data_IF_534443556474
#
_entry.id   IF_534443556474
#
_cell.length_a   1.000
_cell.length_b   1.000
_cell.length_c   1.000
_cell.angle_alpha   90.00
_cell.angle_beta   90.00
_cell.angle_gamma   90.00
#
_symmetry.space_group_name_H-M   'P 1'
#
loop_
_entity.id
_entity.type
_entity.pdbx_description
1 polymer ?
#
# COMPACT_ATOMS: atom_id res chain seq x y z
N UNK A 1 18.79 -19.11 -0.91
CA UNK A 1 18.80 -20.23 0.01
C UNK A 1 19.56 -19.66 1.17
N UNK A 2 20.97 -18.94 1.27
CA UNK A 2 22.22 -18.95 1.74
C UNK A 2 22.29 -18.64 3.18
N UNK A 3 21.19 -17.67 3.53
CA UNK A 3 20.84 -16.74 4.94
C UNK A 3 20.81 -17.54 6.08
N UNK A 4 21.82 -17.66 7.23
CA UNK A 4 21.31 -18.44 8.37
C UNK A 4 20.18 -18.57 8.77
N UNK A 5 20.31 -19.74 9.54
CA UNK A 5 18.95 -20.10 10.02
C UNK A 5 18.43 -19.79 11.66
N UNK A 6 19.12 -17.62 12.03
CA UNK A 6 18.96 -17.74 12.89
C UNK A 6 18.57 -16.64 13.02
N UNK A 7 17.61 -15.96 14.32
CA UNK A 7 16.93 -14.75 14.51
C UNK A 7 16.40 -14.73 13.54
N UNK A 8 16.60 -13.33 13.15
CA UNK A 8 15.63 -12.26 11.99
C UNK A 8 15.92 -12.69 11.00
N UNK A 9 17.00 -13.56 10.55
CA UNK A 9 17.75 -14.37 9.02
C UNK A 9 16.36 -15.86 9.27
N UNK A 10 16.12 -16.26 10.27
CA UNK A 10 15.18 -17.20 10.17
C UNK A 10 13.70 -16.75 9.53
N UNK A 11 13.58 -15.99 10.83
CA UNK A 11 12.04 -14.79 10.33
C UNK A 11 11.93 -14.53 9.28
N UNK A 12 12.96 -14.19 8.19
CA UNK A 12 12.82 -13.97 7.20
C UNK A 12 13.05 -14.91 6.19
N UNK A 13 13.60 -16.23 6.07
CA UNK A 13 13.68 -17.32 5.46
C UNK A 13 12.06 -17.75 5.82
N UNK A 14 11.90 -17.69 6.38
CA UNK A 14 10.09 -18.17 7.03
C UNK A 14 9.25 -16.94 6.25
N UNK A 15 8.69 -16.02 6.32
CA UNK A 15 8.26 -15.02 5.46
C UNK A 15 8.48 -15.56 4.48
N UNK A 16 9.56 -15.35 3.87
CA UNK A 16 9.70 -15.95 2.19
C UNK A 16 9.13 -17.18 1.32
N UNK A 17 9.40 -17.99 2.77
CA UNK A 17 8.47 -19.51 2.65
C UNK A 17 7.24 -19.50 2.52
N UNK A 18 6.97 -18.11 3.03
CA UNK A 18 5.17 -18.23 3.66
C UNK A 18 4.27 -17.35 2.27
N UNK A 19 5.42 -16.26 1.72
CA UNK A 19 4.86 -15.65 0.51
C UNK A 19 4.98 -16.68 -0.54
N UNK A 20 6.00 -17.30 -1.25
CA UNK A 20 5.91 -18.33 -1.92
C UNK A 20 5.11 -19.36 -2.06
N UNK A 21 4.63 -19.84 -0.96
CA UNK A 21 3.64 -20.82 -0.75
C UNK A 21 2.21 -20.11 -1.01
N UNK A 22 2.09 -19.00 -0.27
CA UNK A 22 0.50 -18.33 -0.64
C UNK A 22 0.34 -18.23 -2.25
N UNK A 23 1.47 -17.31 -2.62
CA UNK A 23 1.47 -16.96 -4.51
C UNK A 23 0.76 -18.74 -4.87
N UNK A 24 2.10 -20.17 -4.39
CA UNK A 24 1.37 -20.79 -5.27
C UNK A 24 0.20 -21.76 -4.85
N UNK A 25 -0.59 -20.89 -4.12
CA UNK A 25 -1.80 -21.80 -3.57
C UNK A 25 -3.19 -20.92 -3.92
N UNK A 26 -2.47 -19.92 -4.72
CA UNK A 26 -3.26 -19.01 -5.70
C UNK A 26 -4.06 -17.91 -3.89
N UNK A 27 -3.21 -18.10 -3.14
CA UNK A 27 -4.05 -17.20 -2.01
C UNK A 27 -3.40 -15.51 -2.04
N UNK A 28 -3.98 -14.23 -1.62
CA UNK A 28 -3.66 -13.23 -1.52
C UNK A 28 -2.44 -12.80 -1.13
N UNK A 29 -1.42 -12.18 -1.77
CA UNK A 29 -0.80 -11.13 -0.96
C UNK A 29 -0.89 -9.84 -0.83
N UNK A 30 -1.28 -9.06 0.02
CA UNK A 30 -1.45 -7.79 0.14
C UNK A 30 -0.28 -6.99 0.57
N UNK A 31 -0.34 -6.14 -0.12
CA UNK A 31 0.61 -5.16 0.40
C UNK A 31 0.01 -3.25 1.02
N UNK A 32 -0.37 -3.25 2.78
CA UNK A 32 -0.47 -1.61 3.43
C UNK A 32 0.85 -1.57 3.05
N UNK A 33 1.06 -0.08 2.26
CA UNK A 33 1.71 1.08 2.68
C UNK A 33 2.03 2.59 2.70
N UNK A 34 2.60 3.21 3.55
CA UNK A 34 3.11 4.18 3.39
C UNK A 34 3.51 4.82 2.19
N UNK A 35 4.12 6.37 2.15
CA UNK A 35 4.70 7.04 1.00
C UNK A 35 5.71 6.94 1.01
N UNK A 36 6.47 6.23 1.96
CA UNK A 36 8.06 6.55 2.18
C UNK A 36 8.67 5.62 1.32
N UNK A 37 7.79 4.16 1.00
CA UNK A 37 8.58 3.34 -0.32
C UNK A 37 8.42 3.80 -1.65
N UNK A 38 7.97 4.81 -2.27
CA UNK A 38 7.44 5.29 -3.37
C UNK A 38 8.97 6.58 -3.53
N UNK A 39 8.73 6.98 -2.47
CA UNK A 39 10.03 8.64 -1.97
C UNK A 39 11.36 7.94 -2.56
N UNK A 40 11.98 6.43 -2.13
CA UNK A 40 13.12 5.84 -2.13
C UNK A 40 13.19 4.98 -3.12
N UNK A 41 11.97 5.04 -4.04
CA UNK A 41 12.55 4.50 -5.49
C UNK A 41 11.85 2.90 -5.15
N UNK A 42 11.14 2.07 -4.73
CA UNK A 42 10.69 1.18 -4.91
C UNK A 42 9.25 0.82 -5.49
N UNK A 43 8.24 1.98 -6.57
CA UNK A 43 7.26 1.58 -7.10
C UNK A 43 7.61 0.40 -8.15
N UNK A 44 9.09 0.72 -9.11
CA UNK A 44 8.93 -0.06 -10.09
C UNK A 44 9.30 -1.89 -9.94
N UNK A 45 9.60 -1.95 -8.53
CA UNK A 45 9.59 -3.33 -8.07
C UNK A 45 8.30 -3.76 -6.95
N UNK A 46 7.69 -2.76 -7.02
CA UNK A 46 5.98 -3.19 -6.56
C UNK A 46 5.38 -3.43 -7.47
N UNK A 47 5.61 -2.85 -8.70
CA UNK A 47 5.00 -3.26 -10.10
C UNK A 47 5.32 -4.22 -10.44
N UNK A 48 6.75 -4.86 -10.61
CA UNK A 48 7.27 -6.33 -11.03
C UNK A 48 6.17 -6.97 -9.99
N UNK A 49 6.45 -7.25 -9.16
CA UNK A 49 5.84 -8.06 -8.09
C UNK A 49 4.39 -8.10 -8.58
N UNK A 50 3.38 -6.92 -8.81
CA UNK A 50 2.17 -6.80 -9.33
C UNK A 50 1.94 -8.05 -10.63
N UNK A 51 2.93 -7.57 -11.33
CA UNK A 51 2.75 -7.91 -12.90
C UNK A 51 2.86 -9.39 -12.76
N UNK A 52 3.59 -10.29 -11.49
CA UNK A 52 4.33 -11.47 -11.19
C UNK A 52 3.21 -12.44 -10.68
N UNK A 53 1.96 -11.71 -10.37
CA UNK A 53 0.78 -12.07 -9.62
C UNK A 53 1.24 -12.11 -8.40
N UNK A 54 2.29 -11.74 -8.01
CA UNK A 54 2.96 -12.03 -6.28
C UNK A 54 1.56 -10.91 -5.54
N UNK A 55 1.98 -9.68 -5.75
CA UNK A 55 1.39 -9.05 -4.96
C UNK A 55 0.04 -8.75 -5.95
N UNK A 56 -1.21 -9.12 -5.32
CA UNK A 56 -3.03 -9.43 -5.46
C UNK A 56 -3.56 -7.82 -5.06
N UNK A 57 -3.19 -7.08 -4.55
CA UNK A 57 -3.43 -5.84 -3.72
C UNK A 57 -3.15 -5.03 -3.10
N UNK A 58 -2.95 -3.62 -3.06
CA UNK A 58 -2.50 -2.66 -2.67
C UNK A 58 -2.94 -1.50 -2.28
N UNK A 59 -3.02 -1.56 -0.83
CA UNK A 59 -3.52 -0.02 0.07
C UNK A 59 -2.51 0.76 0.42
N UNK A 60 -2.99 1.90 0.49
CA UNK A 60 -2.37 2.89 0.86
C UNK A 60 -2.67 4.64 1.96
N UNK A 61 -2.00 4.75 2.05
CA UNK A 61 -2.30 6.06 2.52
C UNK A 61 -2.10 7.19 1.87
N UNK A 62 -2.84 8.49 1.74
CA UNK A 62 -3.55 9.69 1.11
C UNK A 62 -1.97 10.07 0.89
N UNK A 63 -0.97 10.34 1.47
CA UNK A 63 0.37 10.49 0.15
C UNK A 63 1.32 9.80 -0.20
N UNK A 64 0.75 8.31 -0.14
CA UNK A 64 1.18 7.29 -0.92
C UNK A 64 0.39 7.55 -2.99
N UNK A 65 -1.16 7.88 -2.62
CA UNK A 65 -1.06 7.97 -3.99
C UNK A 65 -0.90 9.23 -4.45
N UNK A 66 -0.56 10.67 -3.75
CA UNK A 66 0.28 11.68 -4.05
C UNK A 66 1.50 11.31 -4.79
N UNK A 67 2.28 10.96 -4.09
CA UNK A 67 3.65 10.34 -4.85
C UNK A 67 3.91 9.56 -5.59
N UNK A 68 2.76 8.68 -6.00
CA UNK A 68 2.43 7.64 -7.31
C UNK A 68 2.64 8.48 -8.30
N UNK A 69 1.83 9.40 -7.87
CA UNK A 69 0.93 10.52 -9.25
C UNK A 69 2.12 11.28 -9.38
N UNK A 70 3.16 11.84 -8.65
CA UNK A 70 4.43 12.64 -9.02
C UNK A 70 5.14 11.85 -9.95
N UNK A 71 5.46 10.44 -9.47
CA UNK A 71 6.12 9.83 -10.00
C UNK A 71 5.64 9.58 -11.51
N UNK A 72 4.52 9.05 -12.01
CA UNK A 72 3.70 9.25 -12.92
C UNK A 72 4.13 10.28 -14.06
N UNK A 73 4.41 11.52 -13.15
CA UNK A 73 3.54 12.75 -13.78
C UNK A 73 5.36 13.23 -14.18
N UNK A 74 6.60 13.47 -13.31
CA UNK A 74 7.46 13.76 -13.53
C UNK A 74 8.78 12.84 -12.97
N UNK A 75 8.70 11.24 -12.81
CA UNK A 75 9.86 10.82 -12.59
C UNK A 75 10.26 11.18 -11.28
N UNK A 76 9.77 11.71 -10.38
CA UNK A 76 10.68 11.93 -8.81
C UNK A 76 9.55 12.25 -8.22
N UNK A 77 9.46 12.23 -6.57
CA UNK A 77 8.93 12.99 -5.67
C UNK A 77 9.39 14.52 -5.48
N UNK A 78 8.38 15.24 -5.38
CA UNK A 78 8.56 16.46 -5.11
C UNK A 78 8.54 17.24 -3.59
N UNK A 79 8.86 16.31 -2.92
CA UNK A 79 9.23 16.94 -1.23
C UNK A 79 10.24 16.83 -1.18
N UNK A 80 11.27 18.39 -1.02
CA UNK A 80 12.28 18.37 0.35
C UNK A 80 11.33 19.32 1.22
N UNK A 81 11.09 18.23 2.46
CA UNK A 81 10.06 19.23 3.43
C UNK A 81 10.85 20.28 3.80
N UNK A 82 12.14 20.07 4.64
CA UNK A 82 12.65 21.11 5.32
C UNK A 82 13.07 22.62 4.46
N UNK A 83 13.36 22.71 3.12
CA UNK A 83 13.24 23.52 2.34
C UNK A 83 12.15 24.72 2.40
N UNK A 84 11.36 23.95 2.40
CA UNK A 84 9.50 24.66 1.72
C UNK A 84 8.37 25.02 2.91
N UNK A 85 8.97 24.46 3.91
CA UNK A 85 7.70 25.01 5.90
C UNK A 85 7.90 26.16 5.65
N UNK A 86 9.32 26.80 5.63
CA UNK A 86 9.57 28.60 6.32
C UNK A 86 8.60 29.58 4.87
N UNK A 87 8.53 29.21 4.04
CA UNK A 87 8.01 30.26 3.00
C UNK A 87 6.37 29.67 2.79
N UNK A 88 5.69 28.67 3.31
CA UNK A 88 4.49 28.15 3.61
C UNK A 88 3.71 27.79 1.85
N UNK A 89 5.26 27.09 1.30
CA UNK A 89 5.18 26.76 -0.15
C UNK A 89 4.98 24.89 0.16
N UNK A 90 5.18 24.60 1.00
CA UNK A 90 5.02 22.85 0.89
C UNK A 90 3.99 22.48 0.34
N UNK A 91 3.89 21.35 -0.51
CA UNK A 91 2.79 20.84 -0.79
C UNK A 91 1.88 21.85 -1.73
N UNK A 92 2.22 22.87 -2.11
CA UNK A 92 1.52 23.76 -3.11
C UNK A 92 2.15 23.63 -4.82
N UNK A 93 2.14 22.25 -5.05
CA UNK A 93 2.42 22.30 -6.38
C UNK A 93 0.52 22.39 -7.13
N UNK A 94 0.64 22.93 -7.34
CA UNK A 94 -0.18 23.28 -8.69
C UNK A 94 -1.01 22.19 -9.15
N UNK A 95 -0.07 21.82 -10.23
CA UNK A 95 -0.73 20.64 -11.25
C UNK A 95 -0.45 19.07 -10.50
N UNK A 96 0.50 18.76 -9.18
CA UNK A 96 -0.27 17.84 -8.55
C UNK A 96 -2.00 17.76 -7.30
N UNK A 97 -2.03 19.40 -6.82
CA UNK A 97 -3.38 19.70 -6.45
C UNK A 97 -4.50 19.51 -7.21
N UNK A 98 -4.38 20.03 -8.50
CA UNK A 98 -5.67 20.11 -9.35
C UNK A 98 -5.82 18.55 -9.91
N UNK A 99 -4.99 18.22 -10.79
CA UNK A 99 -4.93 16.89 -11.33
C UNK A 99 -5.67 16.07 -10.21
N UNK A 100 -4.86 15.50 -8.92
CA UNK A 100 -5.23 14.65 -8.22
C UNK A 100 -6.60 15.09 -7.61
N UNK A 101 -7.14 15.73 -7.17
CA UNK A 101 -8.26 16.12 -7.02
C UNK A 101 -9.38 16.25 -8.31
N UNK A 102 -8.72 16.72 -9.44
CA UNK A 102 -10.00 16.09 -10.22
C UNK A 102 -10.26 14.96 -10.65
N UNK A 103 -9.19 13.96 -10.62
CA UNK A 103 -9.19 12.67 -10.57
C UNK A 103 -9.86 12.35 -9.58
N UNK A 104 -10.36 12.63 -8.23
CA UNK A 104 -10.90 12.28 -7.08
C UNK A 104 -12.77 12.12 -7.10
N UNK A 105 -13.07 13.59 -8.11
CA UNK A 105 -13.88 14.04 -8.15
C UNK A 105 -14.39 12.89 -9.59
N UNK A 106 -13.98 13.02 -10.66
CA UNK A 106 -14.20 12.56 -11.65
C UNK A 106 -14.45 10.93 -11.78
N UNK A 107 -14.10 10.07 -10.55
CA UNK A 107 -14.24 8.86 -10.01
C UNK A 107 -15.44 8.67 -9.08
N UNK A 108 -15.30 9.84 -8.16
CA UNK A 108 -16.58 10.12 -7.38
C UNK A 108 -17.92 9.76 -7.89
N UNK A 109 -18.08 10.79 -9.37
CA UNK A 109 -19.26 10.46 -9.70
C UNK A 109 -19.35 9.46 -10.81
N UNK A 110 -17.87 8.36 -11.10
CA UNK A 110 -18.69 7.10 -12.03
C UNK A 110 -18.24 5.88 -10.75
N UNK A 111 -19.05 6.06 -9.56
CA UNK A 111 -18.80 5.42 -8.45
C UNK A 111 -17.79 4.24 -8.14
N UNK A 112 -16.30 5.22 -8.08
CA UNK A 112 -15.18 4.69 -7.89
C UNK A 112 -14.78 5.21 -6.63
N UNK A 113 -14.15 4.43 -6.21
CA UNK A 113 -13.07 4.88 -5.02
C UNK A 113 -11.43 5.62 -5.19
N UNK A 114 -10.94 6.27 -4.53
CA UNK A 114 -9.52 6.94 -4.99
C UNK A 114 -8.52 6.24 -5.93
N UNK A 115 -8.42 4.91 -5.19
CA UNK A 115 -7.10 4.22 -5.66
C UNK A 115 -7.21 4.02 -7.52
N UNK A 116 -8.59 3.51 -7.54
CA UNK A 116 -8.86 3.15 -9.23
C UNK A 116 -9.35 4.72 -10.07
N UNK A 117 -9.47 5.51 -9.27
CA UNK A 117 -10.06 6.95 -9.94
C UNK A 117 -8.59 7.68 -10.48
N UNK A 118 -7.47 7.67 -9.07
CA UNK A 118 -5.95 7.98 -9.84
C UNK A 118 -5.57 7.05 -10.86
N UNK A 119 -5.48 5.86 -10.70
CA UNK A 119 -5.16 4.83 -11.74
C UNK A 119 -5.71 5.53 -13.04
N UNK A 120 -6.73 5.16 -13.23
CA UNK A 120 -7.56 5.46 -14.41
C UNK A 120 -6.80 7.15 -15.08
N UNK A 121 -6.87 7.26 -14.14
CA UNK A 121 -6.73 9.10 -15.24
C UNK A 121 -4.68 8.58 -15.42
N UNK A 122 -3.79 8.34 -14.65
CA UNK A 122 -2.74 7.69 -14.67
C UNK A 122 -2.75 6.61 -16.27
N UNK A 123 -3.38 6.04 -16.41
CA UNK A 123 -3.54 4.93 -16.95
C UNK A 123 -4.16 5.63 -18.60
N UNK A 124 -4.95 6.78 -18.82
CA UNK A 124 -5.56 7.37 -19.94
C UNK A 124 -4.43 8.07 -20.00
N UNK A 125 -3.74 8.93 -19.25
CA UNK A 125 -2.90 10.07 -19.59
C UNK A 125 -1.42 9.11 -20.38
N UNK A 126 -0.84 10.63 -20.70
CA UNK A 126 0.49 10.37 -21.19
C UNK A 126 1.55 10.86 -20.56
N UNK A 127 1.69 10.45 -19.58
CA UNK A 127 2.78 10.58 -18.67
C UNK A 127 4.12 9.83 -19.27
N UNK A 128 5.08 10.35 -18.87
CA UNK A 128 6.48 9.92 -19.42
C UNK A 128 6.92 8.20 -19.13
N UNK A 129 6.69 8.54 -17.32
CA UNK A 129 6.90 7.77 -16.21
C UNK A 129 5.84 6.70 -15.64
N UNK A 130 4.15 6.85 -16.48
CA UNK A 130 3.26 5.90 -16.10
C UNK A 130 3.52 4.82 -15.93
N UNK A 131 4.73 4.04 -16.30
CA UNK A 131 5.07 2.39 -16.29
C UNK A 131 5.55 2.04 -14.59
N UNK A 132 5.92 3.26 -14.19
CA UNK A 132 6.67 3.65 -12.59
C UNK A 132 5.01 2.93 -11.48
N UNK A 133 4.19 4.15 -12.43
CA UNK A 133 3.09 3.81 -11.20
C UNK A 133 2.44 2.49 -10.59
N UNK A 134 2.09 2.48 -9.44
CA UNK A 134 1.49 1.53 -8.59
C UNK A 134 -0.15 1.24 -8.94
N UNK A 135 -0.38 2.76 -8.91
CA UNK A 135 -2.43 3.00 -9.28
C UNK A 135 -2.45 2.79 -10.76
N UNK A 136 -1.23 3.29 -11.72
CA UNK A 136 -1.73 2.73 -13.31
C UNK A 136 -1.20 1.63 -13.44
N UNK A 137 -0.33 1.04 -12.94
CA UNK A 137 -0.25 -0.52 -12.88
C UNK A 137 -1.61 -1.70 -12.43
N UNK A 138 -2.22 -0.78 -11.12
CA UNK A 138 -3.46 -1.85 -10.68
C UNK A 138 -4.77 -1.85 -11.96
N UNK A 139 -4.74 -0.35 -12.36
CA UNK A 139 -5.70 -0.11 -13.06
C UNK A 139 -4.92 -0.43 -14.37
N UNK A 140 -4.48 -1.30 -14.63
CA UNK A 140 -3.92 -1.78 -16.20
C UNK A 140 -4.03 -3.34 -15.69
N UNK A 141 -3.63 -4.00 -14.83
CA UNK A 141 -3.63 -4.99 -14.56
C UNK A 141 -4.91 -5.99 -13.71
N UNK A 142 -5.90 -5.16 -13.59
CA UNK A 142 -7.15 -4.93 -12.87
C UNK A 142 -6.74 -5.68 -11.39
N UNK A 143 -6.09 -5.09 -10.76
CA UNK A 143 -5.40 -5.62 -9.62
C UNK A 143 -6.60 -4.12 -8.99
N UNK A 144 -6.72 -4.28 -7.45
CA UNK A 144 -7.20 -3.40 -6.54
C UNK A 144 -6.87 -2.62 -5.95
N UNK A 145 -6.11 -1.68 -6.06
CA UNK A 145 -5.39 -0.60 -5.62
C UNK A 145 -6.37 0.26 -4.86
N UNK A 146 -6.33 0.53 -3.09
CA UNK A 146 -7.20 1.20 -2.34
C UNK A 146 -6.52 2.65 -1.55
N UNK A 147 -6.76 3.21 -1.49
CA UNK A 147 -6.55 4.60 -1.20
C UNK A 147 -7.34 5.16 0.36
N UNK A 148 -6.52 5.51 1.36
CA UNK A 148 -7.23 5.75 2.96
C UNK A 148 -6.74 6.73 3.55
N UNK A 149 -7.14 8.05 3.14
CA UNK A 149 -7.14 9.45 3.61
C UNK A 149 -7.04 9.53 4.45
N UNK A 150 -6.56 9.87 5.39
CA UNK A 150 -6.74 11.15 6.67
C UNK A 150 -7.11 12.86 6.40
N UNK A 151 -7.98 13.36 6.16
CA UNK A 151 -8.29 14.29 6.07
C UNK A 151 -7.36 15.39 6.85
N UNK A 152 -6.81 16.14 6.40
CA UNK A 152 -5.91 17.27 6.68
C UNK A 152 -4.49 16.68 6.64
N UNK A 153 -3.93 15.48 6.22
CA UNK A 153 -2.76 15.05 6.34
C UNK A 153 -1.96 15.40 4.58
N UNK A 154 -2.76 15.09 4.27
CA UNK A 154 -2.24 15.35 2.62
C UNK A 154 -1.98 16.60 1.71
N UNK A 155 -1.49 16.76 1.17
CA UNK A 155 -1.03 18.18 0.29
C UNK A 155 -2.24 18.64 -0.62
N UNK A 156 -2.93 17.43 -0.96
CA UNK A 156 -3.75 18.43 -2.22
C UNK A 156 -4.85 18.37 -1.14
N UNK A 157 -5.18 18.67 -0.21
CA UNK A 157 -6.37 19.26 0.56
C UNK A 157 -6.61 20.16 1.03
N UNK A 158 -4.75 20.92 1.05
CA UNK A 158 -5.21 22.88 1.17
C UNK A 158 -5.67 23.28 -0.61
N UNK A 159 -5.59 22.61 -2.17
CA UNK A 159 -5.72 22.90 -3.08
C UNK A 159 -7.28 23.60 -2.52
N UNK A 160 -7.48 24.66 -4.10
CA UNK A 160 -9.21 24.64 -3.89
C UNK A 160 -9.95 24.40 -4.72
N UNK A 161 -9.37 23.07 -5.12
CA UNK A 161 -10.25 22.29 -5.82
C UNK A 161 -10.30 20.89 -5.11
N UNK A 162 -9.92 20.65 -3.69
CA UNK A 162 -10.57 19.29 -2.72
C UNK A 162 -11.82 19.71 -2.35
N UNK A 163 -12.55 18.88 -2.49
CA UNK A 163 -13.60 18.15 -2.72
C UNK A 163 -14.28 17.17 -1.42
N UNK A 164 -14.17 17.41 0.12
CA UNK A 164 -13.91 16.87 0.89
C UNK A 164 -15.42 15.26 1.10
N UNK A 165 -16.65 16.50 0.30
CA UNK A 165 -17.57 14.68 -0.41
C UNK A 165 -16.85 13.72 -0.97
N UNK A 166 -16.13 13.97 -1.89
CA UNK A 166 -15.35 13.14 -2.80
C UNK A 166 -14.47 12.28 -2.32
N UNK A 167 -13.96 12.91 -1.47
CA UNK A 167 -12.46 12.46 -0.94
C UNK A 167 -12.60 11.40 0.36
N UNK A 168 -14.31 11.63 1.10
CA UNK A 168 -14.56 10.91 2.31
C UNK A 168 -14.93 9.80 1.53
N UNK A 169 -16.54 10.23 0.53
CA UNK A 169 -16.58 8.95 -0.35
C UNK A 169 -15.83 7.80 -0.64
N UNK A 170 -14.46 8.50 -1.81
CA UNK A 170 -14.01 7.81 -2.54
C UNK A 170 -12.63 6.85 -1.06
N UNK A 171 -12.66 7.14 -0.43
CA UNK A 171 -11.83 7.00 0.84
C UNK A 171 -12.68 5.54 1.49
N UNK A 172 -13.66 5.93 1.28
CA UNK A 172 -14.76 4.85 1.83
C UNK A 172 -15.10 3.53 1.63
N UNK A 173 -15.51 4.04 -0.11
CA UNK A 173 -15.41 2.80 -1.15
C UNK A 173 -13.92 2.11 -1.44
N UNK A 174 -12.64 3.13 -1.04
CA UNK A 174 -11.74 1.92 -1.12
C UNK A 174 -11.56 1.02 0.65
N UNK A 175 -12.45 1.81 1.36
CA UNK A 175 -12.16 0.37 2.70
C UNK A 175 -13.23 -0.68 2.07
N UNK A 176 -14.16 -0.29 1.65
CA UNK A 176 -15.13 -1.35 1.64
C UNK A 176 -14.60 -2.39 0.69
N UNK A 177 -14.03 -1.65 -0.41
CA UNK A 177 -13.11 -2.95 -1.56
C UNK A 177 -12.02 -3.24 -0.75
N UNK A 178 -10.98 -3.01 0.28
CA UNK A 178 -9.95 -3.51 0.43
C UNK A 178 -10.62 -4.57 1.72
N UNK A 179 -11.71 -4.16 2.47
CA UNK A 179 -12.38 -5.17 2.91
C UNK A 179 -12.69 -6.76 2.23
N UNK A 180 -13.52 -6.30 1.35
CA UNK A 180 -13.31 -7.33 0.46
C UNK A 180 -12.28 -8.39 0.23
N UNK A 181 -11.35 -7.77 0.21
CA UNK A 181 -10.03 -8.25 -0.41
C UNK A 181 -9.50 -9.63 1.24
N UNK A 182 -9.58 -8.82 2.11
CA UNK A 182 -9.14 -8.77 3.47
C UNK A 182 -10.06 -10.35 3.47
N UNK A 183 -11.57 -10.28 2.89
CA UNK A 183 -12.19 -11.23 3.50
C UNK A 183 -11.34 -12.49 2.57
N UNK A 184 -10.84 -12.59 1.85
CA UNK A 184 -9.84 -13.66 1.00
C UNK A 184 -8.73 -14.24 1.84
N UNK A 185 -8.08 -13.59 3.22
CA UNK A 185 -6.76 -13.68 3.18
C UNK A 185 -6.75 -15.19 4.22
N UNK A 186 -7.39 -15.87 4.02
CA UNK A 186 -7.18 -17.25 4.84
C UNK A 186 -6.42 -17.80 4.09
N UNK A 187 -5.05 -18.20 4.50
CA UNK A 187 -4.21 -18.57 4.09
C UNK A 187 -2.73 -17.88 2.91
N UNK A 188 -3.15 -16.60 3.27
CA UNK A 188 -2.63 -15.51 2.44
C UNK A 188 -1.95 -14.64 3.20
N UNK A 189 -1.20 -13.41 2.70
CA UNK A 189 -0.49 -13.01 3.20
C UNK A 189 -1.03 -11.40 3.43
N UNK A 190 -0.54 -10.45 4.45
CA UNK A 190 -0.49 -8.74 5.05
C UNK A 190 0.76 -8.70 5.18
N UNK A 191 1.59 -7.88 4.41
CA UNK A 191 2.54 -7.01 4.66
C UNK A 191 2.36 -5.38 4.83
N UNK A 192 2.60 -4.84 5.81
CA UNK A 192 2.54 -3.70 5.86
C UNK A 192 4.09 -3.08 6.29
N UNK A 193 4.16 -2.29 4.93
CA UNK A 193 5.57 -1.33 4.73
C UNK A 193 5.58 -0.11 5.24
N UNK A 194 6.21 0.23 6.03
CA UNK A 194 6.11 1.80 6.61
C UNK A 194 5.19 2.80 6.60
N UNK A 195 3.87 2.12 6.99
CA UNK A 195 2.52 2.94 7.41
C UNK A 195 2.56 2.54 9.35
N UNK A 196 2.97 3.52 10.18
CA UNK A 196 2.57 3.58 11.17
C UNK A 196 1.42 3.48 11.69
N UNK A 197 0.52 3.96 11.36
CA UNK A 197 -0.89 4.35 11.89
C UNK A 197 -2.09 3.96 11.00
N UNK A 198 -2.54 4.82 9.39
CA UNK A 198 -3.11 4.45 8.90
C UNK A 198 -3.56 3.08 8.46
N UNK A 199 -2.31 2.24 7.69
CA UNK A 199 -2.95 1.08 7.66
C UNK A 199 -3.36 0.05 8.25
N UNK A 200 -2.09 0.33 10.04
CA UNK A 200 -2.62 -1.21 10.67
C UNK A 200 -4.31 -0.45 10.92
N UNK A 201 -4.45 0.62 10.95
CA UNK A 201 -5.99 1.05 11.86
C UNK A 201 -7.28 -0.01 10.90
N UNK A 202 -6.42 0.57 9.67
CA UNK A 202 -7.80 0.22 8.36
C UNK A 202 -7.99 -1.35 8.16
N UNK A 203 -6.25 -1.72 8.31
CA UNK A 203 -6.46 -3.54 8.51
C UNK A 203 -7.08 -4.12 9.59
N UNK A 204 -7.10 -3.46 10.79
CA UNK A 204 -7.63 -3.82 12.17
C UNK A 204 -9.38 -4.05 11.87
N UNK A 205 -9.49 -2.64 11.04
CA UNK A 205 -11.21 -2.77 10.95
C UNK A 205 -12.06 -3.09 10.05
N UNK A 206 -11.25 -3.86 8.61
CA UNK A 206 -10.89 -4.53 7.56
C UNK A 206 -11.71 -5.86 8.52
N UNK A 207 -10.82 -6.48 8.64
CA UNK A 207 -10.65 -7.75 9.57
C UNK A 207 -11.44 -7.77 10.35
N UNK A 208 -12.19 -7.21 11.20
CA UNK A 208 -12.68 -6.93 12.33
C UNK A 208 -14.24 -7.30 11.58
N UNK A 209 -14.74 -6.53 10.49
CA UNK A 209 -15.91 -6.65 9.48
C UNK A 209 -16.30 -7.61 8.85
N UNK A 210 -14.59 -7.97 8.45
CA UNK A 210 -15.32 -9.91 7.50
C UNK A 210 -15.38 -10.76 8.36
N UNK A 211 -14.77 -10.69 9.92
CA UNK A 211 -14.98 -11.46 10.61
C UNK A 211 -16.59 -11.65 11.40
N UNK A 212 -17.14 -10.58 11.56
CA UNK A 212 -17.72 -9.92 11.98
C UNK A 212 -19.19 -10.46 10.90
N UNK A 213 -18.69 -10.23 9.80
CA UNK A 213 -19.61 -11.15 8.69
C UNK A 213 -19.88 -12.37 8.42
N UNK A 214 -19.17 -13.51 8.99
CA UNK A 214 -18.49 -15.22 9.31
C UNK A 214 -17.79 -15.64 8.44
N UNK A 215 -16.92 -14.66 7.58
CA UNK A 215 -15.68 -15.22 6.53
C UNK A 215 -14.60 -15.73 7.96
N UNK A 216 -14.35 -16.88 7.59
CA UNK A 216 -13.31 -17.06 8.29
C UNK A 216 -11.68 -17.14 7.61
N UNK A 217 -10.82 -15.74 8.37
CA UNK A 217 -9.91 -15.25 8.18
C UNK A 217 -9.33 -15.17 9.71
N UNK A 218 -8.75 -16.57 10.11
CA UNK A 218 -8.54 -16.67 11.07
C UNK A 218 -6.26 -17.43 10.83
N UNK A 219 -5.99 -17.92 10.16
CA UNK A 219 -4.85 -18.19 9.91
C UNK A 219 -3.96 -17.81 8.38
N UNK A 220 -3.57 -16.50 8.51
CA UNK A 220 -2.58 -15.59 7.71
C UNK A 220 -1.50 -15.52 8.23
N UNK A 221 -0.39 -14.93 7.41
CA UNK A 221 0.68 -14.28 7.60
C UNK A 221 0.56 -13.07 7.88
N UNK A 222 1.48 -12.22 8.40
CA UNK A 222 1.08 -10.39 8.58
C UNK A 222 2.64 -10.25 8.80
N UNK A 223 2.85 -9.19 8.60
CA UNK A 223 4.32 -8.48 7.99
C UNK A 223 4.66 -7.45 8.24
N UNK A 224 5.52 -6.74 9.54
CA UNK A 224 5.52 -5.53 9.35
C UNK A 224 7.06 -5.06 9.48
N UNK A 225 7.77 -4.33 8.33
CA UNK A 225 8.31 -4.00 7.88
C UNK A 225 8.42 -1.82 8.26
N UNK A 226 9.32 -1.55 8.72
CA UNK A 226 9.35 -0.32 9.70
C UNK A 226 10.99 0.12 9.80
N UNK A 227 11.85 1.43 10.08
CA UNK A 227 13.07 1.81 10.25
C UNK A 227 12.83 1.38 12.41
N UNK A 228 11.99 1.57 12.98
CA UNK A 228 11.80 1.72 14.08
C UNK A 228 10.28 0.50 14.30
N UNK A 229 10.18 0.21 15.78
CA UNK A 229 9.26 -0.62 16.14
C UNK A 229 7.96 0.22 16.75
N UNK A 230 6.73 0.08 16.15
CA UNK A 230 5.71 1.29 16.39
C UNK A 230 4.70 0.45 17.29
N UNK A 231 3.92 1.06 18.35
CA UNK A 231 3.16 0.22 19.20
C UNK A 231 1.51 -0.06 18.55
N UNK A 232 1.45 0.61 17.43
CA UNK A 232 0.04 0.39 16.16
C UNK A 232 0.68 -0.59 15.48
N UNK A 233 1.38 -0.94 14.91
CA UNK A 233 2.16 -1.98 13.65
C UNK A 233 1.84 -3.32 14.37
N UNK A 234 2.74 -3.42 15.91
CA UNK A 234 3.58 -4.41 16.29
C UNK A 234 1.81 -4.68 17.21
N UNK A 235 1.17 -4.22 17.60
CA UNK A 235 -0.17 -4.62 18.14
C UNK A 235 -1.41 -5.03 17.09
N UNK A 236 -1.63 -4.68 15.89
CA UNK A 236 -2.68 -4.01 15.04
C UNK A 236 -2.40 -5.30 13.88
N UNK A 237 -1.25 -5.09 13.19
CA UNK A 237 -0.69 -5.91 12.27
C UNK A 237 -0.03 -7.65 12.82
N UNK A 238 0.93 -7.17 13.74
CA UNK A 238 1.93 -8.34 14.17
C UNK A 238 1.12 -9.43 15.06
N UNK A 239 0.23 -8.95 16.26
CA UNK A 239 0.25 -9.59 16.89
C UNK A 239 -1.55 -9.99 17.35
N UNK A 240 -2.59 -8.76 17.19
CA UNK A 240 -3.80 -9.60 17.52
C UNK A 240 -4.53 -10.01 16.14
N UNK A 241 -4.36 -9.81 14.91
CA UNK A 241 -4.86 -10.38 14.08
C UNK A 241 -4.32 -11.98 13.68
N UNK A 242 -3.28 -12.18 14.24
CA UNK A 242 -2.60 -13.37 14.25
C UNK A 242 -2.95 -14.74 15.26
N UNK A 243 -3.60 -14.05 16.40
CA UNK A 243 -3.78 -14.97 17.80
C UNK A 243 -4.89 -16.15 17.46
N UNK A 244 -5.44 -16.03 16.67
CA UNK A 244 -6.51 -17.65 16.47
C UNK A 244 -5.72 -18.50 15.21
N UNK A 245 -4.56 -18.57 14.73
CA UNK A 245 -3.97 -19.23 13.94
C UNK A 245 -3.18 -19.17 12.82
N UNK A 246 -2.84 -17.72 13.08
CA UNK A 246 -1.85 -16.97 11.75
C UNK A 246 -0.19 -16.96 12.90
N UNK A 247 0.45 -16.27 11.61
CA UNK A 247 1.94 -15.73 12.07
C UNK A 247 2.21 -14.47 11.63
N UNK A 248 2.68 -13.14 13.09
CA UNK A 248 2.87 -11.96 12.87
C UNK A 248 4.07 -12.17 12.73
N UNK A 249 4.84 -11.40 12.17
CA UNK A 249 6.60 -11.05 12.10
C UNK A 249 6.95 -9.56 12.17
N UNK A 250 7.78 -9.04 12.41
CA UNK A 250 8.57 -7.53 12.43
C UNK A 250 9.66 -7.67 11.90
N UNK A 251 10.21 -6.76 10.88
CA UNK A 251 11.02 -6.53 10.44
C UNK A 251 12.01 -5.59 10.36
N UNK A 252 13.23 -4.89 11.17
CA UNK A 252 13.28 -3.15 11.37
C UNK A 252 14.40 -3.25 10.43
N UNK A 253 14.78 -2.22 9.81
CA UNK A 253 15.89 -1.27 8.50
C UNK A 253 14.75 -0.51 7.94
N UNK A 254 15.76 -0.07 6.97
CA UNK A 254 15.52 0.90 5.81
C UNK A 254 14.89 -0.17 4.96
N UNK A 255 13.67 0.66 3.93
CA UNK A 255 12.76 -0.20 2.87
C UNK A 255 13.35 -0.28 1.71
N UNK A 256 14.56 0.48 1.36
CA UNK A 256 15.06 0.52 -0.05
C UNK A 256 16.38 -0.59 0.80
N UNK A 257 16.50 -1.22 1.58
CA UNK A 257 17.40 -2.19 1.57
C UNK A 257 16.41 -3.49 1.55
N UNK A 258 15.65 -3.45 2.59
CA UNK A 258 14.61 -4.71 3.16
C UNK A 258 13.49 -5.12 2.56
N UNK A 259 12.79 -4.40 1.35
CA UNK A 259 11.67 -4.65 0.76
C UNK A 259 12.60 -5.04 -0.49
N UNK A 260 13.80 -5.07 -1.31
CA UNK A 260 14.38 -5.40 -2.60
C UNK A 260 15.08 -7.00 -2.08
N UNK A 261 15.74 -6.94 -0.78
CA UNK A 261 15.79 -8.65 -0.89
C UNK A 261 14.90 -9.27 -0.34
N UNK A 262 13.78 -8.99 -0.01
CA UNK A 262 12.43 -9.38 0.39
C UNK A 262 11.77 -10.38 -1.09
N UNK A 263 11.98 -9.08 -1.92
CA UNK A 263 11.40 -9.15 -3.60
C UNK A 263 12.46 -10.27 -4.15
N UNK A 264 13.94 -10.00 -3.72
CA UNK A 264 14.37 -11.17 -4.64
C UNK A 264 14.26 -12.49 -4.02
N UNK A 265 14.44 -12.53 -2.92
CA UNK A 265 14.09 -13.35 -1.83
C UNK A 265 12.62 -14.66 -2.23
N UNK A 266 11.62 -13.61 -2.74
CA UNK A 266 10.80 -14.59 -3.44
C UNK A 266 10.68 -14.70 -4.60
N UNK A 267 11.19 -14.17 -5.59
CA UNK A 267 11.56 -14.07 -7.29
C UNK A 267 11.50 -15.93 -7.16
N UNK A 268 13.07 -15.54 -6.50
CA UNK A 268 14.28 -17.18 -6.11
C UNK A 268 13.22 -18.49 -5.93
N UNK A 269 12.28 -18.09 -5.11
CA UNK A 269 11.59 -19.32 -4.58
C UNK A 269 10.41 -19.61 -5.03
N UNK A 270 9.75 -18.33 -6.25
CA UNK A 270 8.97 -18.70 -7.17
C UNK A 270 9.62 -19.45 -8.79
N UNK A 271 10.62 -19.15 -8.97
CA UNK A 271 11.21 -19.87 -10.11
C UNK A 271 11.45 -21.13 -9.89
#
# INVERSE_FOLDING_TARGET
ESLPNFLAAKDFREITGRIAKAHRKGKPVVLGMGAHPIKVGLSPLIVVLMEKGIIQAVAMNGAGVIHDFEVAFAGKTSEDVSAEIGQGAFGMVEETGRMVNRAIIDGWEKGWGIGRSVGEMIRAGQFAYRKMSITGAGARLGIPVTVHVAVGTDIIHMHPQAHGGAIGEGSHRDFRLFASVVSQLQGGVYLNLGSAVILPEVFLKALTLVRNLGYRVKDFTTVNMDFIPHYRPLTNVVRRPTLEGGKGFHLTGHHEIMFPLLAAAILDKIE
#
